data_IF_380942854496
#
_entry.id   IF_380942854496
#
_cell.length_a   1.000
_cell.length_b   1.000
_cell.length_c   1.000
_cell.angle_alpha   90.00
_cell.angle_beta   90.00
_cell.angle_gamma   90.00
#
_symmetry.space_group_name_H-M   'P 1'
#
loop_
_entity.id
_entity.type
_entity.pdbx_description
1 polymer ?
#
# COMPACT_ATOMS: atom_id res chain seq x y z
N UNK A 1 27.45 35.86 -22.78
CA UNK A 1 26.39 34.86 -24.09
C UNK A 1 26.14 33.79 -23.18
N UNK A 2 24.99 33.76 -23.04
CA UNK A 2 24.08 33.03 -21.65
C UNK A 2 24.14 31.36 -22.21
N UNK A 3 23.72 30.16 -21.52
CA UNK A 3 22.76 29.86 -20.88
C UNK A 3 23.06 28.98 -19.92
N UNK A 4 22.33 29.21 -18.48
CA UNK A 4 21.41 28.64 -17.22
C UNK A 4 20.58 27.17 -18.15
N UNK A 5 20.89 26.38 -18.00
CA UNK A 5 20.32 24.96 -18.87
C UNK A 5 18.92 25.45 -17.45
N UNK A 6 17.66 25.65 -17.35
CA UNK A 6 16.97 25.80 -16.66
C UNK A 6 16.24 24.10 -16.42
N UNK A 7 16.74 23.57 -15.51
CA UNK A 7 16.32 22.21 -15.69
C UNK A 7 14.48 22.26 -15.07
N UNK A 8 13.53 21.90 -16.18
CA UNK A 8 12.38 22.07 -16.56
C UNK A 8 11.60 21.09 -14.78
N UNK A 9 11.04 21.70 -14.53
CA UNK A 9 10.28 21.05 -13.72
C UNK A 9 9.04 20.21 -14.59
N UNK A 10 9.11 18.94 -14.56
CA UNK A 10 7.44 18.49 -15.18
C UNK A 10 6.71 17.92 -14.42
N UNK A 11 5.62 18.51 -14.24
CA UNK A 11 4.46 18.66 -14.08
C UNK A 11 3.97 17.34 -13.81
N UNK A 12 3.82 16.79 -12.75
CA UNK A 12 2.59 15.76 -12.33
C UNK A 12 2.19 15.66 -10.87
N UNK A 13 1.06 16.18 -11.14
CA UNK A 13 -0.03 16.02 -10.34
C UNK A 13 -0.32 15.23 -9.66
N UNK A 14 1.01 14.86 -9.03
CA UNK A 14 0.26 13.61 -7.92
C UNK A 14 0.12 14.56 -6.81
N UNK A 15 -1.16 14.53 -6.18
CA UNK A 15 -1.04 14.86 -4.71
C UNK A 15 -0.86 14.20 -3.96
N UNK A 16 0.55 14.74 -3.39
CA UNK A 16 2.00 14.30 -2.40
C UNK A 16 0.38 14.54 -0.85
N UNK A 17 -0.42 13.97 -0.91
CA UNK A 17 -1.12 13.74 0.33
C UNK A 17 -0.56 12.72 1.37
N UNK A 18 -0.32 13.34 1.92
CA UNK A 18 0.47 12.24 3.34
C UNK A 18 -0.29 11.31 3.40
N UNK A 19 0.57 10.18 3.83
CA UNK A 19 -0.17 8.62 3.72
C UNK A 19 -0.91 8.62 4.99
N UNK A 20 -0.38 9.68 6.09
CA UNK A 20 -1.75 9.83 7.32
C UNK A 20 -3.34 10.00 7.18
N UNK A 21 -2.78 10.64 6.18
CA UNK A 21 -4.60 11.57 5.99
C UNK A 21 -4.97 10.55 4.80
N UNK A 22 -4.30 9.59 4.35
CA UNK A 22 -5.37 8.19 3.32
C UNK A 22 -6.83 8.07 4.18
N UNK A 23 -7.62 7.41 3.37
CA UNK A 23 -8.59 7.07 4.24
C UNK A 23 -8.41 5.78 4.26
N UNK A 24 -9.34 5.24 5.40
CA UNK A 24 -9.70 3.98 6.03
C UNK A 24 -10.12 3.04 5.12
N UNK A 25 -10.09 2.08 4.22
CA UNK A 25 -10.63 1.23 3.53
C UNK A 25 -11.47 0.70 4.19
N UNK A 26 -13.01 0.20 3.74
CA UNK A 26 -14.26 0.07 3.80
C UNK A 26 -14.28 -1.60 3.45
N UNK A 27 -15.40 -1.91 4.36
CA UNK A 27 -15.55 -3.61 4.13
C UNK A 27 -16.12 -3.86 2.28
N UNK A 28 -16.30 -3.05 1.76
CA UNK A 28 -16.50 -3.09 0.34
C UNK A 28 -14.80 -3.55 -0.70
N UNK A 29 -14.45 -3.12 0.02
CA UNK A 29 -12.47 -3.05 -0.20
C UNK A 29 -11.87 -4.04 -0.01
N UNK A 30 -11.72 -4.67 1.54
CA UNK A 30 -11.31 -5.46 2.08
C UNK A 30 -12.73 -6.87 2.24
N UNK A 31 -11.79 -7.80 1.73
CA UNK A 31 -12.70 -9.25 1.26
C UNK A 31 -12.28 -9.85 3.18
N UNK A 32 -12.76 -10.58 3.94
CA UNK A 32 -12.07 -11.60 4.92
C UNK A 32 -11.88 -12.44 4.47
N UNK A 33 -10.85 -13.14 4.93
CA UNK A 33 -10.29 -14.27 4.42
C UNK A 33 -9.97 -15.15 5.62
N UNK A 34 -9.86 -16.81 5.29
CA UNK A 34 -9.54 -17.65 6.27
C UNK A 34 -8.50 -18.79 6.09
N UNK A 35 -7.84 -18.43 5.53
CA UNK A 35 -6.17 -18.63 4.74
C UNK A 35 -4.88 -17.54 4.98
N UNK A 36 -3.64 -17.62 4.45
CA UNK A 36 -2.90 -17.17 4.71
C UNK A 36 -2.60 -16.31 3.32
N UNK A 37 -3.92 -15.80 2.74
CA UNK A 37 -4.35 -14.80 1.78
C UNK A 37 -5.07 -13.55 2.18
N UNK A 38 -3.91 -12.82 2.93
CA UNK A 38 -4.66 -11.53 3.73
C UNK A 38 -3.81 -10.61 3.07
N UNK A 39 -4.08 -9.37 3.55
CA UNK A 39 -3.42 -7.56 2.95
C UNK A 39 -2.15 -7.93 3.52
N UNK A 40 -1.62 -7.98 4.29
CA UNK A 40 -0.01 -8.77 4.83
C UNK A 40 0.98 -9.73 3.67
N UNK A 41 0.43 -10.39 3.01
CA UNK A 41 0.73 -11.37 2.18
C UNK A 41 0.45 -10.75 0.86
N UNK A 42 0.05 -9.46 0.61
CA UNK A 42 -0.79 -8.51 -0.82
C UNK A 42 0.79 -7.97 -0.95
N UNK A 43 0.48 -8.34 -2.61
CA UNK A 43 1.82 -7.26 -3.47
C UNK A 43 1.85 -5.44 -3.23
N UNK A 44 0.19 -4.98 -2.48
CA UNK A 44 0.27 -3.88 -2.89
C UNK A 44 0.37 -3.20 -0.91
N UNK A 45 0.72 -4.24 -0.09
CA UNK A 45 0.63 -4.02 1.08
C UNK A 45 1.95 -3.17 1.47
N UNK A 46 1.88 -2.07 2.18
CA UNK A 46 3.35 -1.79 2.64
C UNK A 46 2.81 -0.68 3.81
N UNK A 47 3.46 -0.90 5.38
CA UNK A 47 3.90 -0.57 6.27
C UNK A 47 5.04 0.85 6.23
N UNK A 48 4.14 1.88 7.07
CA UNK A 48 4.93 2.97 7.29
C UNK A 48 5.37 3.19 8.92
N UNK A 49 6.69 4.10 8.96
CA UNK A 49 6.16 4.64 10.24
C UNK A 49 5.65 5.93 10.67
N UNK A 50 4.00 5.60 11.10
CA UNK A 50 3.46 7.06 11.46
C UNK A 50 4.11 8.04 12.17
N UNK A 51 3.40 9.15 12.56
CA UNK A 51 4.22 9.92 13.75
C UNK A 51 3.93 9.07 15.10
N UNK A 52 4.51 9.47 15.91
CA UNK A 52 5.10 8.52 17.33
C UNK A 52 5.54 7.16 17.02
N UNK A 53 6.16 6.54 15.39
CA UNK A 53 6.13 5.47 15.30
C UNK A 53 5.31 4.18 15.03
N UNK A 54 3.87 4.90 15.13
CA UNK A 54 2.89 4.21 15.08
C UNK A 54 2.83 3.86 14.07
N UNK A 55 2.45 2.29 13.51
CA UNK A 55 2.65 1.83 11.90
C UNK A 55 0.94 2.15 11.44
N UNK A 56 1.59 2.63 10.01
CA UNK A 56 0.03 2.86 8.93
C UNK A 56 0.67 1.53 8.09
N UNK A 57 -0.79 1.09 8.23
CA UNK A 57 -0.41 -0.32 7.51
C UNK A 57 -1.67 0.33 6.16
N UNK A 58 -0.82 -0.06 4.85
CA UNK A 58 -1.67 0.90 3.67
C UNK A 58 -2.29 -0.31 2.54
N UNK A 59 -2.47 -0.26 1.58
CA UNK A 59 -2.92 -0.53 0.34
C UNK A 59 -2.22 0.04 -0.83
N UNK A 60 -1.21 -0.04 -1.15
CA UNK A 60 -0.80 1.11 -2.44
C UNK A 60 -1.65 0.98 -3.60
N UNK A 61 -2.28 0.04 -4.04
CA UNK A 61 -3.55 -0.24 -5.07
C UNK A 61 -4.57 0.85 -5.07
N UNK A 62 -5.03 1.10 -3.87
CA UNK A 62 -6.28 1.97 -3.29
C UNK A 62 -6.12 3.18 -2.94
N UNK A 63 -5.05 3.01 -2.23
CA UNK A 63 -4.13 4.75 -1.79
C UNK A 63 -5.21 4.97 -0.44
N UNK A 64 -5.29 3.54 0.18
CA UNK A 64 -5.63 3.90 1.66
C UNK A 64 -5.36 3.24 2.76
N UNK A 65 -5.85 3.52 3.79
CA UNK A 65 -5.20 2.79 4.89
C UNK A 65 -5.61 1.60 5.44
N UNK A 66 -5.30 0.50 6.17
CA UNK A 66 -5.85 -0.86 6.52
C UNK A 66 -5.99 -0.72 8.34
N UNK A 67 -7.00 -0.56 8.50
CA UNK A 67 -7.90 -0.80 9.94
C UNK A 67 -6.65 -2.05 10.87
N UNK A 68 -6.19 -1.83 12.06
CA UNK A 68 -5.04 -2.24 12.43
C UNK A 68 -5.98 -3.87 13.03
N UNK A 69 -5.20 -4.53 12.84
CA UNK A 69 -5.81 -6.01 12.73
C UNK A 69 -6.32 -6.46 11.46
N UNK A 70 -6.80 -5.99 10.71
CA UNK A 70 -7.90 -6.02 9.73
C UNK A 70 -6.93 -6.78 8.48
N UNK A 71 -5.44 -6.67 8.73
CA UNK A 71 -4.21 -6.45 6.99
C UNK A 71 -3.79 -8.35 7.86
N UNK A 72 -4.58 -8.84 8.74
CA UNK A 72 -4.01 -10.37 9.10
C UNK A 72 -5.37 -11.11 8.76
N UNK A 73 -6.67 -10.66 9.09
CA UNK A 73 -8.16 -11.32 8.67
C UNK A 73 -8.64 -10.94 7.18
N UNK A 74 -8.32 -10.34 6.31
CA UNK A 74 -8.90 -9.95 5.28
C UNK A 74 -7.55 -9.31 3.96
N UNK A 75 -8.40 -9.05 3.09
CA UNK A 75 -7.58 -9.06 1.50
C UNK A 75 -8.07 -7.99 0.96
N UNK A 76 -7.30 -6.97 -0.09
CA UNK A 76 -8.08 -6.75 -0.80
C UNK A 76 -7.94 -7.19 -2.22
N UNK A 77 -9.20 -6.63 -3.27
CA UNK A 77 -9.32 -6.95 -4.18
C UNK A 77 -7.79 -7.22 -5.40
N UNK A 78 -6.74 -6.56 -5.00
CA UNK A 78 -5.37 -6.58 -5.71
C UNK A 78 -5.06 -7.59 -5.32
N UNK A 79 -5.00 -8.55 -4.46
CA UNK A 79 -4.58 -10.15 -4.17
C UNK A 79 -4.78 -10.87 -4.90
N UNK A 80 -3.93 -11.62 -5.84
CA UNK A 80 -4.02 -12.66 -6.66
C UNK A 80 -3.25 -13.51 -6.31
N UNK A 81 -3.46 -15.34 -6.34
CA UNK A 81 -2.50 -16.44 -6.40
C UNK A 81 -0.92 -16.23 -7.41
N UNK A 82 -1.24 -15.12 -8.77
CA UNK A 82 -0.22 -15.26 -9.95
C UNK A 82 0.62 -14.00 -9.27
N UNK A 83 0.44 -13.48 -8.19
CA UNK A 83 1.31 -12.35 -7.93
C UNK A 83 2.30 -12.66 -6.35
N UNK A 84 1.88 -14.13 -5.62
CA UNK A 84 2.58 -14.74 -4.84
C UNK A 84 3.44 -15.33 -5.80
N UNK A 85 3.16 -16.07 -6.98
CA UNK A 85 4.00 -17.00 -7.74
C UNK A 85 5.41 -16.65 -8.59
N UNK A 86 4.71 -15.57 -9.26
CA UNK A 86 5.65 -14.98 -9.95
C UNK A 86 6.60 -14.43 -9.39
N UNK A 87 6.60 -13.59 -8.17
CA UNK A 87 7.64 -12.72 -7.51
C UNK A 87 8.37 -13.75 -6.41
N UNK A 88 8.08 -14.49 -5.50
CA UNK A 88 8.70 -14.86 -4.41
C UNK A 88 8.67 -13.78 -3.60
N UNK A 89 7.50 -13.54 -3.49
CA UNK A 89 7.12 -12.35 -2.72
C UNK A 89 6.51 -12.71 -1.72
N UNK A 90 6.67 -11.96 -0.64
CA UNK A 90 6.52 -11.93 0.72
C UNK A 90 7.54 -12.92 1.99
N UNK A 91 8.89 -13.07 1.80
CA UNK A 91 9.84 -13.09 2.33
C UNK A 91 9.77 -13.15 3.85
N UNK A 92 8.65 -12.35 4.73
CA UNK A 92 8.45 -12.61 6.24
C UNK A 92 7.56 -13.44 6.19
N UNK A 93 6.95 -14.35 5.60
CA UNK A 93 5.80 -15.30 5.90
C UNK A 93 6.04 -17.19 4.96
N UNK A 94 8.14 -17.10 5.44
CA UNK A 94 8.88 -18.16 4.95
C UNK A 94 9.51 -18.54 5.78
#
# INVERSE_FOLDING_TARGET
MSLRLRRSASDSCSSDQPIEEWPFLDEQLLVPSRSLRVCMTCHWFRHYSGVNCIPLLTCQLHQGLIPQGAHLLSRCQGWTDDMVRRRGWAPEAG
#
